data_IF_987424543768
#
_entry.id   IF_987424543768
#
_cell.length_a   1.000
_cell.length_b   1.000
_cell.length_c   1.000
_cell.angle_alpha   90.00
_cell.angle_beta   90.00
_cell.angle_gamma   90.00
#
_symmetry.space_group_name_H-M   'P 1'
#
loop_
_entity.id
_entity.type
_entity.pdbx_description
1 polymer ?
#
# COMPACT_ATOMS: atom_id res chain seq x y z
N UNK A 1 -55.45 23.78 -27.80
CA UNK A 1 -54.26 24.21 -26.86
C UNK A 1 -53.53 23.03 -26.83
N UNK A 2 -52.59 22.96 -27.19
CA UNK A 2 -51.67 22.03 -27.86
C UNK A 2 -50.78 21.63 -26.36
N UNK A 3 -51.03 20.17 -25.71
CA UNK A 3 -50.39 19.72 -24.30
C UNK A 3 -49.37 19.02 -25.34
N UNK A 4 -48.57 19.29 -25.22
CA UNK A 4 -46.87 18.90 -25.03
C UNK A 4 -46.56 18.22 -24.05
N UNK A 5 -46.50 16.38 -24.13
CA UNK A 5 -45.71 15.47 -23.09
C UNK A 5 -44.24 15.58 -23.25
N UNK A 6 -43.82 16.57 -21.96
CA UNK A 6 -42.28 16.24 -22.29
C UNK A 6 -42.03 14.74 -21.50
N UNK A 7 -41.41 14.07 -22.07
CA UNK A 7 -40.95 12.56 -21.13
C UNK A 7 -39.66 12.81 -20.58
N UNK A 8 -38.85 13.28 -19.87
CA UNK A 8 -37.66 13.44 -18.93
C UNK A 8 -36.73 11.57 -19.07
N UNK A 9 -36.33 11.22 -19.88
CA UNK A 9 -35.69 9.77 -19.56
C UNK A 9 -34.27 10.59 -18.53
N UNK A 10 -34.59 10.38 -17.40
CA UNK A 10 -32.98 10.41 -16.46
C UNK A 10 -32.25 9.30 -16.46
N UNK A 11 -31.23 9.69 -17.30
CA UNK A 11 -30.02 8.63 -17.58
C UNK A 11 -29.23 8.74 -16.41
N UNK A 12 -29.56 7.79 -15.47
CA UNK A 12 -28.73 7.54 -14.03
C UNK A 12 -27.49 6.72 -14.56
N UNK A 13 -26.42 7.69 -14.89
CA UNK A 13 -25.21 6.67 -15.01
C UNK A 13 -24.78 6.34 -13.85
N UNK A 14 -25.01 4.98 -13.32
CA UNK A 14 -24.27 4.41 -12.63
C UNK A 14 -23.18 4.23 -13.17
N UNK A 15 -21.84 4.59 -12.36
CA UNK A 15 -20.44 4.64 -12.51
C UNK A 15 -20.23 3.09 -12.09
N UNK A 16 -20.24 2.41 -12.58
CA UNK A 16 -19.17 1.36 -12.09
C UNK A 16 -18.09 1.47 -11.50
N UNK A 17 -18.09 1.46 -10.45
CA UNK A 17 -16.48 1.55 -9.76
C UNK A 17 -16.09 0.10 -10.05
N UNK A 18 -15.05 0.01 -11.24
CA UNK A 18 -14.62 -1.01 -11.80
C UNK A 18 -13.67 -1.55 -10.45
N UNK A 19 -14.03 -2.64 -9.97
CA UNK A 19 -13.40 -3.44 -8.90
C UNK A 19 -11.95 -3.67 -9.49
N UNK A 20 -10.91 -3.52 -9.62
CA UNK A 20 -9.60 -3.87 -9.72
C UNK A 20 -9.75 -4.99 -9.52
N UNK A 21 -9.28 -6.19 -10.79
CA UNK A 21 -9.82 -7.89 -10.32
C UNK A 21 -8.54 -8.41 -9.93
N UNK A 22 -8.46 -8.93 -8.99
CA UNK A 22 -6.95 -9.67 -8.46
C UNK A 22 -6.03 -10.55 -9.60
N UNK A 23 -5.02 -9.79 -9.58
CA UNK A 23 -4.23 -10.35 -10.40
C UNK A 23 -2.71 -11.09 -9.91
N UNK A 24 -1.75 -12.21 -10.37
CA UNK A 24 -0.90 -13.06 -9.94
C UNK A 24 0.16 -13.62 -10.82
N UNK A 25 1.13 -13.58 -10.59
CA UNK A 25 2.55 -14.26 -11.83
C UNK A 25 3.35 -15.47 -11.67
N UNK A 26 3.31 -16.12 -12.20
CA UNK A 26 4.20 -17.11 -12.03
C UNK A 26 5.07 -18.10 -12.74
N UNK A 27 6.29 -18.77 -13.22
CA UNK A 27 6.28 -19.47 -13.84
C UNK A 27 6.18 -20.74 -13.91
N UNK A 28 5.97 -21.43 -15.07
CA UNK A 28 5.13 -22.82 -15.05
C UNK A 28 6.27 -23.58 -15.39
N UNK A 29 5.93 -25.10 -14.86
CA UNK A 29 7.18 -25.79 -15.30
C UNK A 29 8.09 -25.91 -16.74
N UNK A 30 7.38 -25.15 -17.40
CA UNK A 30 8.14 -25.20 -18.90
C UNK A 30 8.89 -23.99 -18.67
N UNK A 31 8.78 -23.92 -17.79
CA UNK A 31 9.69 -21.97 -17.71
C UNK A 31 9.09 -20.79 -18.34
N UNK A 32 8.07 -20.83 -18.69
CA UNK A 32 6.80 -19.58 -19.47
C UNK A 32 6.76 -18.89 -17.95
N UNK A 33 6.11 -17.48 -18.96
CA UNK A 33 5.73 -16.66 -17.74
C UNK A 33 4.10 -16.59 -18.23
N UNK A 34 3.77 -16.87 -17.01
CA UNK A 34 2.43 -16.78 -16.71
C UNK A 34 1.17 -15.94 -16.26
N UNK A 35 0.73 -15.62 -16.53
CA UNK A 35 -0.54 -14.94 -15.29
C UNK A 35 -1.57 -15.27 -15.12
N UNK A 36 -2.41 -14.96 -13.94
CA UNK A 36 -4.08 -15.29 -13.37
C UNK A 36 -4.02 -14.30 -13.49
N UNK A 37 -5.27 -14.21 -13.99
CA UNK A 37 -6.02 -12.78 -14.54
C UNK A 37 -7.71 -12.71 -14.00
N UNK A 38 -7.96 -13.17 -12.69
CA UNK A 38 -9.23 -13.40 -12.08
C UNK A 38 -9.79 -14.85 -12.30
N UNK A 39 -9.25 -15.67 -12.64
CA UNK A 39 -9.46 -17.42 -12.42
C UNK A 39 -9.13 -17.51 -13.84
N UNK A 40 -8.07 -16.49 -15.33
CA UNK A 40 -8.06 -17.12 -16.08
C UNK A 40 -7.19 -16.89 -16.36
N UNK A 41 -6.11 -17.55 -16.60
CA UNK A 41 -4.19 -18.18 -17.06
C UNK A 41 -4.38 -18.18 -17.84
N UNK A 42 -2.94 -17.09 -18.64
CA UNK A 42 -2.63 -16.67 -20.41
C UNK A 42 -1.21 -16.68 -19.92
N UNK A 43 -0.57 -17.47 -20.85
CA UNK A 43 0.62 -17.15 -21.12
C UNK A 43 1.71 -16.59 -21.82
N UNK A 44 1.92 -15.36 -21.15
CA UNK A 44 2.49 -13.83 -21.87
C UNK A 44 3.48 -13.93 -21.99
N UNK A 45 4.81 -14.42 -21.51
CA UNK A 45 5.84 -15.01 -22.06
C UNK A 45 6.60 -16.31 -22.22
N UNK A 46 7.09 -16.89 -23.14
CA UNK A 46 7.62 -17.80 -23.90
C UNK A 46 8.88 -18.27 -22.88
N UNK A 47 9.50 -17.51 -22.14
CA UNK A 47 10.72 -17.53 -21.65
C UNK A 47 10.79 -17.10 -20.14
N UNK A 48 11.63 -17.00 -19.15
CA UNK A 48 11.36 -16.32 -17.85
C UNK A 48 11.87 -15.01 -18.05
N UNK A 49 10.85 -14.01 -16.79
CA UNK A 49 11.27 -12.89 -16.89
C UNK A 49 12.60 -12.53 -16.05
N UNK A 50 13.20 -11.41 -16.48
CA UNK A 50 14.77 -11.29 -15.55
C UNK A 50 13.71 -10.37 -14.36
N UNK A 51 12.98 -10.15 -14.15
CA UNK A 51 12.10 -8.84 -12.64
C UNK A 51 11.35 -9.28 -13.11
N UNK A 52 9.96 -9.40 -12.59
CA UNK A 52 8.67 -8.55 -12.15
C UNK A 52 8.29 -8.48 -10.55
N UNK A 53 7.23 -7.60 -11.03
CA UNK A 53 5.92 -7.04 -9.84
C UNK A 53 4.56 -7.53 -9.72
N UNK A 54 3.77 -7.82 -8.57
CA UNK A 54 2.61 -7.62 -8.81
C UNK A 54 2.09 -6.11 -8.44
N UNK A 55 1.26 -6.00 -9.09
CA UNK A 55 0.46 -4.78 -9.14
C UNK A 55 -1.20 -5.57 -8.84
N UNK A 56 -2.09 -4.59 -8.43
CA UNK A 56 -3.53 -4.65 -8.37
C UNK A 56 -4.14 -4.90 -9.46
N UNK A 57 -4.07 -3.76 -10.53
CA UNK A 57 -4.32 -3.43 -11.63
C UNK A 57 -3.14 -4.39 -12.78
N UNK A 58 -2.18 -4.39 -12.59
CA UNK A 58 -0.84 -4.93 -13.96
C UNK A 58 0.46 -5.34 -13.05
N UNK A 59 0.79 -5.57 -13.85
CA UNK A 59 2.13 -6.75 -13.47
C UNK A 59 3.24 -6.51 -15.01
N UNK A 60 4.43 -5.05 -14.20
CA UNK A 60 5.40 -4.86 -14.96
C UNK A 60 6.46 -5.70 -14.84
N UNK A 61 6.96 -6.15 -16.04
CA UNK A 61 8.24 -7.17 -16.03
C UNK A 61 9.08 -6.83 -16.98
N UNK A 62 10.45 -7.02 -16.77
CA UNK A 62 11.67 -7.31 -17.50
C UNK A 62 11.59 -8.93 -18.28
N UNK A 63 10.94 -9.05 -19.90
CA UNK A 63 11.40 -9.98 -20.56
C UNK A 63 12.79 -10.78 -20.62
N UNK A 64 13.46 -11.66 -21.23
CA UNK A 64 14.43 -12.46 -20.90
C UNK A 64 15.64 -10.85 -21.75
N UNK A 65 14.66 -10.48 -22.77
CA UNK A 65 15.83 -9.31 -23.41
C UNK A 65 15.68 -8.26 -23.21
N UNK A 66 15.47 -7.95 -21.72
CA UNK A 66 15.52 -6.78 -21.09
C UNK A 66 14.40 -6.13 -21.38
N UNK A 67 13.57 -6.31 -22.22
CA UNK A 67 12.46 -5.15 -22.64
C UNK A 67 11.26 -4.77 -21.36
N UNK A 68 10.61 -3.63 -21.33
CA UNK A 68 10.08 -3.26 -20.14
C UNK A 68 8.59 -3.27 -20.75
N UNK A 69 7.87 -4.14 -20.12
CA UNK A 69 6.37 -5.00 -20.70
C UNK A 69 5.55 -4.58 -19.33
N UNK A 70 4.58 -4.00 -19.56
CA UNK A 70 3.33 -3.84 -18.65
C UNK A 70 1.96 -5.15 -19.07
N UNK A 71 1.78 -6.09 -18.20
CA UNK A 71 0.60 -6.98 -18.55
C UNK A 71 -0.41 -6.09 -17.82
N UNK A 72 -1.59 -5.41 -17.95
CA UNK A 72 -2.74 -5.11 -17.71
C UNK A 72 -4.33 -5.68 -18.51
N UNK A 73 -5.10 -5.73 -17.89
CA UNK A 73 -6.63 -5.75 -19.04
C UNK A 73 -6.30 -7.17 -19.71
N UNK A 74 -5.89 -8.24 -19.14
CA UNK A 74 -6.14 -9.36 -20.25
C UNK A 74 -4.87 -8.91 -21.34
N UNK A 75 -3.87 -8.23 -21.73
CA UNK A 75 -2.90 -7.70 -22.21
C UNK A 75 -1.63 -7.06 -22.00
N UNK A 76 -0.83 -7.50 -23.38
CA UNK A 76 0.49 -6.92 -22.41
C UNK A 76 1.12 -6.22 -23.52
N UNK A 77 1.47 -4.44 -22.71
CA UNK A 77 2.10 -3.58 -23.77
C UNK A 77 3.28 -3.55 -23.41
N UNK A 78 3.88 -3.24 -24.97
CA UNK A 78 5.67 -2.91 -24.18
C UNK A 78 5.63 -1.11 -24.54
N UNK A 79 6.48 -1.35 -22.97
CA UNK A 79 6.74 0.01 -22.94
C UNK A 79 8.17 0.38 -23.33
N UNK A 80 9.28 0.23 -23.32
CA UNK A 80 10.21 0.44 -24.31
C UNK A 80 11.31 -1.10 -24.00
N UNK A 81 12.46 -1.26 -24.88
CA UNK A 81 13.30 -1.84 -24.97
C UNK A 81 14.79 -1.22 -24.12
N UNK A 82 15.26 -2.04 -23.23
CA UNK A 82 16.37 -1.80 -22.83
C UNK A 82 16.67 -0.84 -22.27
N UNK A 83 16.08 0.40 -21.51
CA UNK A 83 16.54 0.90 -21.12
C UNK A 83 16.15 1.55 -19.33
N UNK A 84 14.77 0.19 -19.19
CA UNK A 84 14.06 0.71 -17.42
C UNK A 84 15.78 0.02 -16.80
N UNK A 85 16.03 0.98 -15.87
CA UNK A 85 16.69 0.84 -14.39
C UNK A 85 15.77 0.59 -13.59
N UNK A 86 14.91 0.55 -13.05
CA UNK A 86 14.01 0.35 -12.18
C UNK A 86 12.60 0.98 -12.26
N UNK A 87 11.69 0.04 -11.50
CA UNK A 87 10.42 0.32 -11.68
C UNK A 87 9.65 -0.30 -10.31
N UNK A 88 8.51 0.07 -9.71
CA UNK A 88 7.57 0.06 -8.95
C UNK A 88 6.23 -0.35 -9.35
N UNK A 89 5.24 -0.87 -8.42
CA UNK A 89 4.03 -1.26 -8.72
C UNK A 89 3.47 -0.73 -8.01
N UNK A 90 2.12 -0.16 -7.57
CA UNK A 90 0.66 -0.29 -6.89
C UNK A 90 -0.69 -0.68 -7.22
N UNK A 91 -1.77 -0.51 -6.41
CA UNK A 91 -2.94 -0.82 -7.07
C UNK A 91 -2.92 0.10 -8.39
N UNK A 92 -2.97 1.08 -8.74
CA UNK A 92 -2.96 2.48 -10.18
C UNK A 92 -1.99 2.58 -10.86
N UNK A 93 -0.78 2.76 -10.01
CA UNK A 93 0.49 2.79 -10.99
C UNK A 93 1.09 2.29 -10.65
N UNK A 94 2.00 1.93 -11.68
CA UNK A 94 3.64 1.80 -12.16
C UNK A 94 4.27 2.81 -12.86
N UNK A 95 5.22 3.32 -11.44
CA UNK A 95 6.28 4.59 -11.47
C UNK A 95 7.44 3.44 -11.97
N UNK A 96 8.11 4.14 -13.18
CA UNK A 96 9.16 3.39 -13.33
C UNK A 96 10.42 4.53 -14.03
N UNK A 97 11.73 4.47 -14.08
CA UNK A 97 12.69 4.91 -14.59
C UNK A 97 13.44 4.23 -15.62
N UNK A 98 14.25 5.12 -16.78
CA UNK A 98 14.59 5.02 -17.39
C UNK A 98 15.96 6.16 -17.41
N UNK A 99 17.10 5.33 -16.90
CA UNK A 99 18.19 6.13 -16.41
C UNK A 99 17.67 6.94 -15.32
N UNK A 100 17.51 8.59 -15.86
CA UNK A 100 17.73 9.65 -14.87
C UNK A 100 16.07 9.92 -15.02
N UNK A 101 15.70 9.62 -15.91
CA UNK A 101 14.08 10.27 -16.16
C UNK A 101 13.23 9.58 -15.80
N UNK A 102 12.04 9.96 -15.14
CA UNK A 102 10.89 9.07 -14.41
C UNK A 102 9.95 9.21 -15.18
N UNK A 103 9.10 7.69 -15.11
CA UNK A 103 7.64 8.13 -15.63
C UNK A 103 6.59 7.53 -14.90
N UNK A 104 5.65 7.60 -15.05
CA UNK A 104 4.05 7.11 -14.22
C UNK A 104 3.78 6.26 -15.95
N UNK A 105 3.20 4.93 -15.77
CA UNK A 105 2.23 4.15 -16.47
C UNK A 105 0.87 4.01 -15.36
N UNK A 106 -0.15 4.57 -15.54
CA UNK A 106 -1.55 4.57 -15.28
C UNK A 106 -2.60 4.11 -16.33
N UNK A 107 -3.34 3.12 -16.05
CA UNK A 107 -4.79 2.71 -16.83
C UNK A 107 -4.13 2.88 -18.59
N UNK A 108 -3.10 2.34 -18.80
CA UNK A 108 -2.29 2.18 -20.17
C UNK A 108 -1.72 3.53 -20.66
N UNK A 109 -1.85 4.54 -20.17
CA UNK A 109 -1.19 5.62 -20.37
C UNK A 109 0.19 5.63 -20.00
N UNK A 110 1.35 6.23 -20.80
CA UNK A 110 2.70 6.60 -19.97
C UNK A 110 2.44 8.33 -19.88
N UNK A 111 3.07 8.57 -18.65
CA UNK A 111 3.67 10.12 -18.77
C UNK A 111 4.86 10.20 -18.44
N UNK A 112 5.48 11.13 -18.53
CA UNK A 112 7.28 11.65 -18.20
C UNK A 112 6.93 12.86 -17.07
N UNK A 113 7.59 12.36 -15.83
CA UNK A 113 6.90 13.13 -14.81
C UNK A 113 8.24 14.10 -14.48
N UNK A 114 9.90 13.25 -15.03
CA UNK A 114 10.66 14.60 -15.31
C UNK A 114 11.82 13.83 -16.20
N UNK A 115 12.70 14.62 -16.22
CA UNK A 115 13.96 14.04 -17.31
C UNK A 115 14.85 14.08 -15.82
N UNK A 116 15.24 13.94 -15.01
CA UNK A 116 15.95 14.10 -13.99
C UNK A 116 15.57 14.18 -12.81
N UNK A 117 15.49 12.82 -12.10
CA UNK A 117 15.47 12.73 -10.68
C UNK A 117 16.29 12.32 -10.04
N UNK A 118 16.49 12.30 -8.60
CA UNK A 118 17.55 11.57 -7.84
C UNK A 118 16.74 10.49 -6.97
N UNK A 119 15.79 11.00 -6.79
CA UNK A 119 14.99 10.05 -5.56
C UNK A 119 13.36 10.08 -5.83
N UNK A 120 12.80 8.98 -5.91
CA UNK A 120 11.01 9.07 -6.07
C UNK A 120 10.27 8.20 -4.86
N UNK A 121 9.58 8.03 -4.22
CA UNK A 121 8.46 6.81 -3.75
C UNK A 121 7.06 7.07 -4.14
N UNK A 122 6.51 6.03 -4.06
CA UNK A 122 4.93 5.40 -5.22
C UNK A 122 4.35 5.15 -3.62
N UNK A 123 2.76 5.34 -4.16
CA UNK A 123 1.76 4.84 -3.46
C UNK A 123 0.91 4.19 -4.26
N UNK A 124 -0.43 4.52 -4.22
CA UNK A 124 -1.75 3.79 -4.87
C UNK A 124 -1.85 4.65 -5.94
N UNK A 125 -1.86 5.98 -5.08
CA UNK A 125 -2.52 6.96 -6.51
C UNK A 125 -1.50 8.22 -6.52
N UNK A 126 -0.26 8.29 -5.79
CA UNK A 126 0.23 9.47 -6.01
C UNK A 126 2.14 9.00 -5.51
N UNK A 127 2.79 9.67 -6.85
CA UNK A 127 4.40 9.42 -6.72
C UNK A 127 4.75 10.69 -6.47
N UNK A 128 5.19 10.89 -5.25
CA UNK A 128 6.16 11.83 -4.73
C UNK A 128 7.83 12.00 -5.19
N UNK A 129 8.73 12.77 -5.89
CA UNK A 129 9.75 12.75 -6.52
C UNK A 129 10.53 14.19 -6.12
N UNK A 130 11.59 14.44 -6.13
CA UNK A 130 12.45 15.38 -6.19
C UNK A 130 12.92 15.46 -7.83
N UNK A 131 12.06 16.59 -8.22
CA UNK A 131 12.66 17.21 -10.21
C UNK A 131 13.86 18.19 -9.49
N UNK A 132 15.38 17.28 -9.96
CA UNK A 132 17.00 18.09 -10.02
C UNK A 132 16.92 18.70 -11.59
N UNK A 133 16.15 18.99 -12.15
CA UNK A 133 15.79 19.78 -13.15
C UNK A 133 15.30 21.19 -12.27
N UNK A 134 14.90 21.45 -11.91
CA UNK A 134 13.92 22.98 -11.21
C UNK A 134 14.34 22.84 -9.48
N UNK A 135 14.94 21.55 -8.77
CA UNK A 135 15.25 21.83 -7.68
C UNK A 135 14.04 21.99 -7.01
N UNK A 136 13.34 21.48 -7.14
CA UNK A 136 11.74 21.57 -6.46
C UNK A 136 11.04 20.02 -5.98
N UNK A 137 10.71 19.56 -4.70
CA UNK A 137 9.85 18.37 -4.78
C UNK A 137 8.03 18.64 -5.60
N UNK A 138 7.77 17.49 -6.41
CA UNK A 138 6.73 17.16 -6.70
C UNK A 138 5.79 15.89 -6.49
N UNK A 139 4.58 16.28 -6.53
CA UNK A 139 3.84 15.19 -6.48
C UNK A 139 3.20 14.77 -7.89
N UNK A 140 3.04 13.62 -8.61
CA UNK A 140 2.16 13.29 -9.62
C UNK A 140 1.10 12.59 -8.59
N UNK A 141 -0.50 13.10 -8.99
CA UNK A 141 -1.33 12.92 -8.34
C UNK A 141 -3.02 13.24 -9.51
N UNK A 142 -3.24 12.00 -9.65
CA UNK A 142 -4.55 12.10 -10.38
C UNK A 142 -4.37 12.78 -11.81
N UNK A 143 -2.81 13.12 -12.79
CA UNK A 143 -3.04 12.98 -14.10
C UNK A 143 -2.17 14.43 -13.69
N UNK A 144 -2.07 14.95 -12.73
CA UNK A 144 -1.79 16.69 -12.36
C UNK A 144 0.17 16.83 -11.94
N UNK A 145 0.28 17.66 -11.99
CA UNK A 145 1.48 17.66 -11.22
C UNK A 145 1.57 18.93 -10.60
N UNK A 146 1.81 18.75 -9.02
CA UNK A 146 1.61 19.50 -7.58
C UNK A 146 2.82 19.70 -7.21
N UNK A 147 3.38 21.16 -6.95
CA UNK A 147 5.05 21.43 -6.32
C UNK A 147 4.19 21.63 -5.00
N UNK A 148 5.09 21.02 -4.32
CA UNK A 148 5.26 20.16 -2.62
C UNK A 148 6.24 21.49 -1.89
N UNK A 149 7.10 21.52 -2.39
CA UNK A 149 8.38 22.31 -1.68
C UNK A 149 8.90 22.32 -2.98
N UNK A 150 9.37 24.39 -2.78
CA UNK A 150 10.45 24.18 -3.64
C UNK A 150 11.84 24.68 -2.63
N UNK A 151 12.67 24.44 -3.37
CA UNK A 151 14.11 24.42 -2.50
C UNK A 151 14.94 26.19 -2.84
N UNK A 152 15.06 26.68 -2.10
CA UNK A 152 16.06 27.97 -2.28
C UNK A 152 17.69 27.63 -1.99
N UNK A 153 18.19 26.54 -1.77
CA UNK A 153 19.54 26.43 -1.75
C UNK A 153 20.55 25.06 -1.79
N UNK A 154 20.76 24.38 -2.66
CA UNK A 154 22.19 23.30 -2.46
C UNK A 154 22.18 22.22 -1.50
N UNK A 155 21.28 21.11 -2.42
CA UNK A 155 21.89 19.68 -2.00
C UNK A 155 20.98 19.37 -0.75
N UNK A 156 19.84 19.67 -0.22
CA UNK A 156 19.48 18.73 1.17
C UNK A 156 18.26 17.84 -0.06
N UNK A 157 18.39 16.75 0.04
CA UNK A 157 16.81 15.56 -0.28
C UNK A 157 16.02 15.68 1.26
N UNK A 158 14.79 15.57 1.13
CA UNK A 158 13.91 14.92 1.85
C UNK A 158 14.36 13.20 2.05
N UNK A 159 14.95 13.03 3.07
CA UNK A 159 15.01 11.73 3.45
C UNK A 159 13.87 10.96 3.52
N UNK A 160 13.08 10.19 2.39
CA UNK A 160 13.00 9.51 2.11
C UNK A 160 12.95 8.17 3.08
N UNK A 161 11.53 8.11 3.92
CA UNK A 161 11.56 6.78 4.27
C UNK A 161 10.78 5.55 3.69
N UNK A 162 11.66 4.99 3.33
CA UNK A 162 10.83 4.31 2.27
C UNK A 162 10.88 2.41 3.24
N UNK A 163 10.42 2.70 4.42
CA UNK A 163 9.92 1.78 5.32
C UNK A 163 8.41 1.50 5.27
N UNK A 164 8.24 1.47 4.03
CA UNK A 164 6.71 0.84 4.34
C UNK A 164 6.56 -0.21 5.30
N UNK A 165 5.72 -0.05 6.17
CA UNK A 165 5.70 -1.15 7.66
C UNK A 165 6.46 -0.77 8.62
N UNK A 166 5.64 -0.05 9.44
CA UNK A 166 5.92 -0.01 10.86
C UNK A 166 6.94 0.12 11.62
N UNK A 167 7.15 1.47 12.02
CA UNK A 167 7.58 1.79 13.56
C UNK A 167 7.69 3.00 13.47
N UNK A 168 5.96 3.54 14.18
CA UNK A 168 6.19 5.26 14.63
C UNK A 168 7.01 5.67 15.73
N UNK A 169 8.22 4.83 15.06
CA UNK A 169 9.93 5.82 16.36
C UNK A 169 10.20 6.80 15.94
N UNK A 170 10.44 7.48 16.46
CA UNK A 170 11.09 9.06 16.75
C UNK A 170 11.64 9.28 15.07
N UNK A 171 11.04 10.68 14.98
CA UNK A 171 12.15 11.41 13.85
C UNK A 171 13.73 11.50 14.22
N UNK A 172 14.33 10.90 14.34
CA UNK A 172 15.96 10.96 15.07
C UNK A 172 16.14 12.52 14.92
N UNK A 173 16.43 12.60 15.93
CA UNK A 173 17.52 14.33 16.47
C UNK A 173 18.65 14.22 14.92
N UNK A 174 17.87 14.77 14.12
CA UNK A 174 19.34 15.48 12.56
C UNK A 174 18.62 14.70 11.67
N UNK A 175 17.06 14.17 11.51
CA UNK A 175 16.31 13.61 10.33
C UNK A 175 15.59 14.25 9.19
N UNK A 176 15.75 15.16 9.46
CA UNK A 176 14.74 16.19 8.47
C UNK A 176 16.02 17.16 7.63
N UNK A 177 15.03 16.99 6.14
CA UNK A 177 13.41 16.68 6.37
C UNK A 177 13.03 15.15 6.03
N UNK A 178 12.17 14.48 6.46
CA UNK A 178 11.69 13.63 6.36
C UNK A 178 10.44 13.42 6.01
N UNK A 179 10.04 12.58 5.20
CA UNK A 179 8.78 12.06 4.51
C UNK A 179 8.18 10.54 4.36
N UNK A 180 7.04 10.26 4.41
CA UNK A 180 6.40 9.10 4.17
C UNK A 180 5.45 9.38 3.18
N UNK A 181 5.27 8.19 2.60
CA UNK A 181 3.94 8.32 0.94
C UNK A 181 3.28 6.81 1.53
N UNK A 182 1.95 7.35 1.53
CA UNK A 182 1.05 5.79 1.34
C UNK A 182 -0.09 6.31 0.08
N UNK A 183 -0.72 5.42 0.07
CA UNK A 183 -1.92 5.24 -0.96
C UNK A 183 -2.25 6.41 -1.72
N UNK A 184 -2.68 7.59 -1.32
CA UNK A 184 -3.14 8.59 -1.71
C UNK A 184 -2.69 9.98 -0.85
N UNK A 185 -1.83 10.10 0.00
CA UNK A 185 -1.51 10.57 0.49
C UNK A 185 0.29 10.74 1.01
N UNK A 186 0.75 12.17 1.46
CA UNK A 186 1.98 12.21 1.82
C UNK A 186 2.19 12.70 3.19
N UNK A 187 2.95 12.44 3.94
CA UNK A 187 2.97 12.95 5.30
C UNK A 187 4.57 13.88 5.13
N UNK A 188 4.76 15.08 5.05
CA UNK A 188 6.24 15.48 5.62
C UNK A 188 6.59 16.53 5.96
N UNK A 189 7.84 16.70 6.49
CA UNK A 189 8.49 17.95 7.36
C UNK A 189 9.06 18.44 6.34
N UNK A 190 8.65 20.10 6.55
CA UNK A 190 9.43 21.12 5.48
C UNK A 190 11.03 21.35 5.99
N UNK A 191 11.48 21.88 5.64
CA UNK A 191 12.89 22.95 5.61
C UNK A 191 12.69 23.74 6.48
N UNK A 192 11.44 24.51 7.00
CA UNK A 192 11.21 25.21 7.66
C UNK A 192 10.63 24.72 9.48
N UNK A 193 10.68 23.64 9.47
CA UNK A 193 9.83 22.59 10.65
C UNK A 193 8.61 22.50 11.07
N UNK A 194 8.10 22.73 9.51
CA UNK A 194 6.32 22.55 9.39
C UNK A 194 6.08 21.25 9.42
N UNK A 195 4.92 20.62 9.72
CA UNK A 195 4.52 19.41 9.18
C UNK A 195 3.37 19.38 8.35
N UNK A 196 3.44 18.69 7.37
CA UNK A 196 2.28 18.96 5.88
C UNK A 196 1.91 17.87 5.94
N UNK A 197 0.62 17.71 4.71
CA UNK A 197 0.23 16.48 4.29
C UNK A 197 -0.64 17.16 2.90
N UNK A 198 -0.11 16.68 2.08
CA UNK A 198 -0.50 16.27 0.44
C UNK A 198 -1.70 15.13 0.69
N UNK A 199 -3.10 15.56 0.24
CA UNK A 199 -4.10 14.78 0.42
C UNK A 199 -5.13 15.47 -0.58
N UNK A 200 -5.55 14.54 -1.68
CA UNK A 200 -6.50 14.74 -2.61
C UNK A 200 -5.63 16.03 -3.75
N UNK A 201 -4.62 16.22 -3.80
CA UNK A 201 -4.31 17.26 -4.47
C UNK A 201 -3.79 18.87 -3.71
N UNK A 202 -4.21 18.77 -2.33
CA UNK A 202 -4.19 20.04 -1.69
C UNK A 202 -2.85 19.51 -0.33
N UNK A 203 -2.39 20.79 -0.22
CA UNK A 203 -1.12 20.70 0.62
C UNK A 203 -1.53 21.37 2.27
N UNK A 204 -2.10 20.95 2.74
CA UNK A 204 -2.24 21.17 4.25
C UNK A 204 -1.41 21.56 5.32
N UNK A 205 -0.88 22.31 5.97
CA UNK A 205 -0.27 22.69 7.51
C UNK A 205 -0.98 21.43 8.26
N UNK A 206 -0.07 20.90 8.96
CA UNK A 206 -1.08 20.43 10.38
C UNK A 206 -0.45 20.98 11.54
N UNK A 207 0.58 21.18 11.45
CA UNK A 207 1.22 21.59 12.90
C UNK A 207 2.61 22.90 12.27
N UNK A 208 2.79 23.84 13.47
CA UNK A 208 3.58 24.47 13.30
C UNK A 208 4.94 24.59 13.19
N UNK A 209 4.91 23.58 14.05
CA UNK A 209 6.30 23.05 14.49
C UNK A 209 6.47 21.31 13.85
N UNK A 210 7.91 21.25 14.70
CA UNK A 210 8.29 19.67 13.66
C UNK A 210 7.23 19.05 14.90
N UNK A 211 6.67 17.60 14.24
CA UNK A 211 6.16 17.09 15.08
C UNK A 211 7.27 15.59 16.03
N UNK A 212 6.99 14.70 16.83
CA UNK A 212 8.09 14.12 17.08
C UNK A 212 8.17 12.75 16.19
N UNK A 213 7.02 12.36 15.61
CA UNK A 213 6.58 10.61 15.30
C UNK A 213 5.33 11.05 14.42
N UNK A 214 5.63 10.18 12.96
CA UNK A 214 4.23 10.36 12.22
C UNK A 214 4.89 8.97 11.56
N UNK A 215 3.17 8.29 11.19
CA UNK A 215 2.65 7.26 10.10
C UNK A 215 1.86 7.56 9.28
N UNK A 216 1.75 6.86 8.47
CA UNK A 216 0.65 7.41 7.06
C UNK A 216 0.39 6.00 6.70
N UNK A 217 -1.17 6.06 6.85
CA UNK A 217 -1.90 4.99 5.93
C UNK A 217 -2.30 5.82 4.48
N UNK A 218 -3.56 5.11 3.59
CA UNK A 218 -4.21 5.92 2.78
C UNK A 218 -4.74 7.24 3.32
N UNK A 219 -5.99 7.08 4.34
CA UNK A 219 -6.73 8.00 4.66
C UNK A 219 -6.00 8.93 6.19
N UNK A 220 -5.25 7.97 6.64
CA UNK A 220 -4.68 8.50 7.72
C UNK A 220 -3.36 8.80 7.85
N UNK A 221 -2.79 10.02 8.99
CA UNK A 221 -1.86 9.86 9.54
C UNK A 221 -1.69 10.20 10.91
N UNK A 222 -1.25 9.51 11.66
CA UNK A 222 -1.15 9.52 12.78
C UNK A 222 0.27 10.19 13.15
N UNK A 223 0.57 10.85 14.00
CA UNK A 223 1.39 11.90 14.32
C UNK A 223 1.34 12.21 16.22
N UNK A 224 2.54 12.39 16.74
CA UNK A 224 2.61 12.74 17.94
C UNK A 224 3.33 14.17 18.33
N UNK A 225 2.46 15.02 18.12
CA UNK A 225 2.97 17.11 18.14
C UNK A 225 4.04 17.19 18.94
N UNK A 226 4.60 18.65 19.25
CA UNK A 226 5.25 18.95 19.44
C UNK A 226 5.45 19.32 21.71
N UNK A 227 3.63 19.06 21.62
CA UNK A 227 3.18 19.00 23.20
C UNK A 227 2.77 17.46 23.82
N UNK A 228 3.54 16.47 23.02
CA UNK A 228 2.86 14.98 22.84
C UNK A 228 1.83 14.63 23.10
N UNK A 229 1.00 15.51 22.43
CA UNK A 229 -0.37 14.75 22.32
C UNK A 229 -0.36 13.99 21.21
N UNK A 230 -1.26 12.94 20.88
CA UNK A 230 -1.32 12.70 20.15
C UNK A 230 -2.62 12.26 19.28
N UNK A 231 -2.29 12.83 17.70
CA UNK A 231 -3.35 13.53 16.82
C UNK A 231 -3.37 12.40 15.26
N UNK A 232 -4.58 12.64 15.02
CA UNK A 232 -5.05 11.81 13.81
C UNK A 232 -5.21 12.85 12.82
N UNK A 233 -4.75 12.79 11.80
CA UNK A 233 -5.69 13.63 10.64
C UNK A 233 -6.23 12.46 9.64
N UNK A 234 -7.36 12.56 9.45
CA UNK A 234 -8.07 11.43 8.83
C UNK A 234 -9.89 11.98 8.12
N UNK A 235 -9.43 11.73 7.09
CA UNK A 235 -10.22 12.04 5.66
C UNK A 235 -10.45 13.85 6.05
N UNK A 236 -9.45 14.29 5.80
CA UNK A 236 -9.43 16.02 5.78
C UNK A 236 -9.56 16.97 7.16
N UNK A 237 -9.65 16.01 8.80
CA UNK A 237 -9.64 16.60 9.89
C UNK A 237 -8.71 16.11 10.52
N UNK A 238 -8.29 17.02 11.68
CA UNK A 238 -7.22 16.32 12.81
C UNK A 238 -7.84 16.55 13.87
N UNK A 239 -7.63 15.34 14.74
CA UNK A 239 -8.57 15.32 15.83
C UNK A 239 -7.29 15.31 16.79
N UNK A 240 -7.77 15.29 17.63
CA UNK A 240 -6.72 14.75 19.09
C UNK A 240 -6.83 13.60 19.82
N UNK A 241 -6.62 12.49 19.68
CA UNK A 241 -7.16 11.20 20.09
C UNK A 241 -6.66 10.42 21.71
N UNK A 242 -5.29 11.42 22.21
CA UNK A 242 -4.73 11.04 23.03
C UNK A 242 -3.97 12.60 23.72
N UNK A 243 -3.81 12.74 24.97
CA UNK A 243 -2.91 14.22 25.15
C UNK A 243 -1.45 13.86 25.78
N UNK A 244 -1.16 12.39 25.62
CA UNK A 244 -0.17 12.03 26.09
C UNK A 244 0.56 11.02 24.54
N UNK A 245 1.87 10.71 24.89
CA UNK A 245 2.78 9.97 23.81
C UNK A 245 2.08 8.48 24.20
N UNK A 246 1.68 7.93 23.01
CA UNK A 246 1.27 6.33 23.26
C UNK A 246 2.87 5.61 23.21
N UNK A 247 2.41 4.48 23.74
CA UNK A 247 3.55 3.82 23.84
C UNK A 247 3.94 3.37 22.46
N UNK A 248 3.30 2.94 21.57
CA UNK A 248 3.44 2.41 20.34
C UNK A 248 2.61 2.58 19.34
N UNK A 249 2.28 3.33 18.01
CA UNK A 249 1.34 3.03 17.05
C UNK A 249 2.04 2.95 15.56
N UNK A 250 0.81 2.25 15.08
CA UNK A 250 1.05 2.24 13.41
C UNK A 250 -0.16 2.47 12.90
N UNK A 251 -0.19 2.89 11.55
CA UNK A 251 -1.54 3.27 10.22
C UNK A 251 -1.09 2.09 9.10
N UNK A 252 -2.15 1.76 9.05
CA UNK A 252 -2.80 1.21 7.56
C UNK A 252 -3.85 2.00 7.03
N UNK A 253 -3.92 1.84 6.00
CA UNK A 253 -5.40 2.54 5.01
C UNK A 253 -6.51 3.21 5.54
N UNK A 254 -6.81 2.52 6.39
CA UNK A 254 -8.41 3.04 6.96
C UNK A 254 -8.45 2.60 8.61
N UNK A 255 -7.24 1.98 8.85
CA UNK A 255 -7.20 1.48 10.78
C UNK A 255 -5.83 1.75 11.12
N UNK A 256 -6.05 2.01 12.28
CA UNK A 256 -4.57 2.49 12.95
C UNK A 256 -4.77 1.92 14.32
N UNK A 257 -3.57 1.57 14.72
CA UNK A 257 -3.57 0.69 16.14
C UNK A 257 -2.60 0.90 16.40
N UNK A 258 -3.09 1.34 18.41
CA UNK A 258 -1.81 1.38 19.01
C UNK A 258 -2.23 1.34 20.39
N UNK A 259 -0.98 0.84 21.51
CA UNK A 259 -0.82 1.01 22.75
C UNK A 259 -0.79 2.47 23.53
N UNK A 260 -1.86 3.38 23.94
CA UNK A 260 -1.79 4.90 25.16
C UNK A 260 -1.02 4.17 25.65
N UNK A 261 -0.56 5.66 26.20
CA UNK A 261 0.36 5.65 27.89
C UNK A 261 0.17 4.86 28.60
N UNK A 262 -1.08 5.19 29.00
CA UNK A 262 -1.96 3.93 30.28
C UNK A 262 -1.91 2.69 30.22
N UNK A 263 -1.34 2.02 29.13
CA UNK A 263 -1.09 0.71 28.38
C UNK A 263 -2.32 -0.06 27.97
N UNK A 264 -3.37 0.95 27.39
CA UNK A 264 -4.61 0.39 27.11
C UNK A 264 -3.87 0.02 25.18
N UNK A 265 -4.49 -1.51 24.97
CA UNK A 265 -4.59 -1.47 23.27
C UNK A 265 -5.72 -0.79 22.54
N UNK A 266 -5.60 -0.15 21.62
CA UNK A 266 -6.92 0.82 20.94
C UNK A 266 -6.62 1.00 19.51
N UNK A 267 -7.97 0.47 18.89
CA UNK A 267 -7.87 0.97 17.35
C UNK A 267 -8.76 1.71 17.04
N UNK A 268 -8.19 2.86 16.23
CA UNK A 268 -8.94 3.66 15.74
C UNK A 268 -9.23 3.41 14.19
N UNK A 269 -10.84 2.88 14.05
CA UNK A 269 -11.44 3.00 12.47
C UNK A 269 -12.53 3.62 12.64
N UNK A 270 -12.84 4.23 11.29
CA UNK A 270 -13.78 4.90 10.71
C UNK A 270 -14.52 5.89 11.83
N UNK A 271 -13.14 7.08 12.25
CA UNK A 271 -12.91 8.30 13.13
C UNK A 271 -13.31 7.79 14.24
N UNK A 272 -13.33 6.33 14.80
CA UNK A 272 -13.92 6.28 16.45
C UNK A 272 -12.68 5.28 17.00
N UNK A 273 -12.34 5.67 17.86
CA UNK A 273 -10.87 5.46 18.95
C UNK A 273 -11.90 3.65 19.65
N UNK A 274 -11.87 2.73 19.25
CA UNK A 274 -11.94 1.59 20.35
C UNK A 274 -11.15 1.33 21.20
N UNK A 275 -11.05 0.87 22.40
CA UNK A 275 -10.23 0.34 23.47
C UNK A 275 -10.93 -1.39 23.43
N UNK A 276 -9.41 -2.08 22.70
CA UNK A 276 -9.34 -3.72 22.84
C UNK A 276 -9.37 -4.49 24.37
N UNK A 277 -8.79 -3.67 25.16
CA UNK A 277 -8.14 -4.10 26.21
C UNK A 277 -7.25 -3.47 26.94
N UNK A 278 -7.05 -3.74 28.14
CA UNK A 278 -5.82 -3.60 29.06
C UNK A 278 -4.62 -4.21 29.15
N UNK A 279 -3.93 -4.40 27.83
CA UNK A 279 -3.16 -5.25 27.63
C UNK A 279 -1.79 -4.75 26.42
N UNK A 280 -0.59 -4.88 26.29
CA UNK A 280 0.36 -4.98 25.33
C UNK A 280 0.83 -5.58 24.49
N UNK A 281 -0.22 -6.07 23.12
CA UNK A 281 0.27 -7.34 22.44
C UNK A 281 1.39 -6.93 21.36
N UNK A 282 1.87 -8.05 21.08
CA UNK A 282 2.35 -7.94 19.84
C UNK A 282 1.25 -7.29 18.86
N UNK A 283 1.67 -6.50 17.88
CA UNK A 283 0.91 -6.70 16.99
C UNK A 283 1.11 -5.85 15.40
N UNK A 284 0.57 -6.16 14.26
CA UNK A 284 1.11 -5.82 13.01
C UNK A 284 -0.53 -4.85 12.26
N UNK A 285 -0.17 -3.90 11.70
CA UNK A 285 -0.88 -3.22 10.83
C UNK A 285 -0.64 -3.18 9.40
N UNK A 286 -1.86 -3.55 8.49
CA UNK A 286 -1.27 -3.49 6.94
C UNK A 286 -2.62 -3.42 6.50
N UNK A 287 -2.58 -2.21 5.71
CA UNK A 287 -3.44 -1.93 4.72
C UNK A 287 -5.06 -1.89 5.32
N UNK A 288 -6.09 -2.80 5.29
CA UNK A 288 -7.45 -2.47 6.13
C UNK A 288 -7.25 -3.57 7.32
N UNK A 289 -6.33 -4.43 7.51
CA UNK A 289 -6.21 -5.30 8.93
C UNK A 289 -4.97 -4.87 10.05
N UNK A 290 -5.58 -5.17 11.22
CA UNK A 290 -4.91 -5.43 12.49
C UNK A 290 -4.71 -6.34 12.70
N UNK A 291 -3.40 -7.52 12.75
CA UNK A 291 -3.32 -8.54 12.88
C UNK A 291 -2.24 -8.22 14.69
N UNK A 292 -3.13 -8.99 15.49
CA UNK A 292 -2.36 -8.99 16.97
C UNK A 292 -2.69 -10.68 18.06
N UNK A 293 -1.56 -10.49 19.20
CA UNK A 293 -1.64 -11.45 19.74
C UNK A 293 -2.64 -10.69 20.99
N UNK A 294 -3.93 -11.86 21.98
CA UNK A 294 -4.66 -11.20 22.69
C UNK A 294 -3.83 -11.21 23.66
N UNK A 295 -4.25 -11.26 24.38
CA UNK A 295 -4.11 -11.36 26.14
C UNK A 295 -3.83 -12.66 26.91
N UNK A 296 -4.98 -13.84 26.14
CA UNK A 296 -4.88 -15.06 26.16
C UNK A 296 -4.27 -15.77 25.29
N UNK A 297 -3.49 -15.17 24.62
CA UNK A 297 -2.27 -16.03 23.19
C UNK A 297 -3.26 -16.13 22.13
N UNK A 298 -3.83 -16.27 22.27
CA UNK A 298 -4.69 -16.27 21.01
C UNK A 298 -4.25 -14.93 19.52
N UNK A 299 -4.43 -15.99 18.24
CA UNK A 299 -4.09 -14.89 17.14
C UNK A 299 -5.30 -14.24 16.54
N UNK A 300 -5.63 -12.85 16.73
CA UNK A 300 -6.66 -11.96 16.62
C UNK A 300 -6.22 -11.11 15.33
N UNK A 301 -7.80 -11.01 14.64
CA UNK A 301 -7.77 -9.90 13.83
C UNK A 301 -8.55 -9.82 13.56
N UNK A 302 -8.19 -7.60 13.65
CA UNK A 302 -9.67 -6.63 13.39
C UNK A 302 -9.75 -6.44 11.89
N UNK A 303 -10.82 -6.78 11.43
CA UNK A 303 -11.21 -5.85 9.61
C UNK A 303 -12.25 -5.63 10.03
N UNK A 304 -12.71 -4.10 9.28
CA UNK A 304 -14.10 -3.82 9.28
C UNK A 304 -14.79 -3.63 10.40
N UNK A 305 -14.56 -3.40 11.60
CA UNK A 305 -15.25 -3.27 12.82
C UNK A 305 -15.12 -4.36 13.52
N UNK A 306 -15.07 -5.52 12.94
CA UNK A 306 -15.04 -6.85 13.65
C UNK A 306 -13.53 -7.57 13.97
N UNK A 307 -13.95 -8.21 15.32
CA UNK A 307 -12.69 -8.80 15.83
C UNK A 307 -13.27 -10.10 14.98
N UNK A 308 -11.90 -11.43 14.48
CA UNK A 308 -11.87 -12.90 14.62
C UNK A 308 -11.00 -13.39 14.87
N UNK A 309 -11.19 -14.34 15.62
CA UNK A 309 -10.30 -15.60 16.15
C UNK A 309 -9.74 -16.26 15.02
N UNK A 310 -8.42 -16.35 14.72
CA UNK A 310 -8.17 -16.88 13.80
C UNK A 310 -7.63 -18.23 14.49
N UNK A 311 -6.68 -18.28 15.08
CA UNK A 311 -5.97 -19.26 15.48
C UNK A 311 -5.77 -19.18 17.64
N UNK A 312 -5.44 -20.33 18.02
CA UNK A 312 -5.51 -20.83 19.44
C UNK A 312 -3.83 -20.07 19.58
N UNK A 313 -2.92 -20.56 18.62
CA UNK A 313 -1.61 -19.89 18.85
C UNK A 313 -0.88 -18.76 17.40
N UNK A 314 -0.50 -17.74 18.11
CA UNK A 314 0.32 -16.45 17.54
C UNK A 314 1.24 -17.73 16.44
N UNK A 315 1.28 -17.25 15.21
CA UNK A 315 1.99 -17.69 14.54
C UNK A 315 3.46 -17.33 14.24
N UNK A 316 4.61 -18.13 13.93
CA UNK A 316 5.71 -17.22 14.04
C UNK A 316 6.10 -16.35 12.86
N UNK A 317 5.23 -16.55 11.36
CA UNK A 317 5.21 -15.66 10.58
C UNK A 317 4.46 -15.37 10.05
N UNK A 318 3.30 -14.35 9.04
CA UNK A 318 2.52 -14.02 8.64
C UNK A 318 2.64 -12.92 7.72
N UNK A 319 2.03 -12.77 6.57
CA UNK A 319 1.86 -11.58 5.49
C UNK A 319 0.38 -11.13 5.57
N UNK A 320 0.25 -9.86 5.77
CA UNK A 320 -0.95 -8.46 5.44
C UNK A 320 -0.95 -8.25 4.26
N UNK A 321 -1.79 -8.48 3.27
CA UNK A 321 -1.81 -7.75 2.14
C UNK A 321 -3.53 -7.73 1.39
N UNK A 322 -3.90 -5.48 1.39
CA UNK A 322 -5.24 -5.51 1.05
C UNK A 322 -6.05 -5.63 2.47
N UNK A 323 -7.16 -6.68 2.04
CA UNK A 323 -8.11 -7.43 2.93
C UNK A 323 -8.08 -8.65 3.14
N UNK A 324 -6.56 -8.94 3.16
CA UNK A 324 -6.30 -10.77 3.45
C UNK A 324 -4.87 -10.77 4.32
N UNK A 325 -5.11 -11.86 5.16
CA UNK A 325 -3.57 -12.20 5.67
C UNK A 325 -3.44 -13.59 5.55
N UNK A 326 -2.47 -14.07 5.20
CA UNK A 326 -1.81 -15.59 5.04
C UNK A 326 -0.69 -16.19 6.16
N UNK A 327 -0.70 -17.13 6.61
CA UNK A 327 0.08 -17.91 7.54
C UNK A 327 0.00 -18.80 7.90
N UNK A 328 0.76 -19.59 8.13
CA UNK A 328 1.03 -21.23 8.56
C UNK A 328 0.96 -21.67 10.29
N UNK A 329 -0.16 -22.39 10.41
CA UNK A 329 -0.36 -22.66 11.49
C UNK A 329 0.43 -23.16 12.40
N UNK A 330 -0.27 -23.86 13.60
CA UNK A 330 1.13 -24.79 14.54
C UNK A 330 1.22 -26.30 13.88
N UNK A 331 -0.18 -26.79 13.21
CA UNK A 331 0.07 -28.01 12.55
C UNK A 331 0.47 -27.97 11.00
N UNK A 332 1.18 -26.83 10.73
CA UNK A 332 1.73 -26.51 9.51
C UNK A 332 0.71 -26.38 8.16
N UNK A 333 -0.11 -26.29 8.62
CA UNK A 333 -1.19 -25.51 6.92
C UNK A 333 -1.13 -24.47 7.13
N UNK A 334 -1.48 -24.00 5.79
CA UNK A 334 -1.10 -22.92 5.19
C UNK A 334 -2.82 -22.00 5.25
N UNK A 335 -2.83 -21.53 6.04
CA UNK A 335 -4.17 -20.37 6.02
C UNK A 335 -4.96 -19.09 5.37
N UNK A 336 -5.64 -18.68 5.10
CA UNK A 336 -5.45 -17.28 4.28
C UNK A 336 -7.35 -16.66 5.51
N UNK A 337 -6.76 -15.75 5.89
CA UNK A 337 -8.15 -14.81 6.24
C UNK A 337 -8.34 -14.01 5.14
N UNK A 338 -9.43 -13.67 4.38
CA UNK A 338 -9.58 -12.72 3.35
C UNK A 338 -11.26 -12.17 3.52
N UNK A 339 -11.65 -10.92 3.27
CA UNK A 339 -12.72 -10.20 3.60
C UNK A 339 -13.22 -10.72 4.65
N UNK A 340 -13.14 -11.24 5.70
CA UNK A 340 -13.54 -11.89 7.12
C UNK A 340 -14.26 -13.29 6.98
N UNK A 341 -13.25 -13.92 6.09
CA UNK A 341 -13.72 -15.79 6.12
C UNK A 341 -12.23 -16.09 6.27
N UNK A 342 -12.27 -17.57 6.68
CA UNK A 342 -10.98 -18.40 7.03
C UNK A 342 -10.85 -19.68 6.33
N UNK A 343 -9.44 -19.66 5.38
CA UNK A 343 -10.09 -20.58 4.54
C UNK A 343 -8.54 -21.51 4.76
N UNK A 344 -8.81 -23.04 4.76
CA UNK A 344 -7.66 -23.98 4.59
C UNK A 344 -6.76 -23.88 3.53
N UNK A 345 -5.51 -23.33 3.05
CA UNK A 345 -5.06 -23.42 1.56
C UNK A 345 -4.92 -24.64 1.10
N UNK A 346 -3.83 -25.24 1.94
CA UNK A 346 -3.24 -26.96 2.36
C UNK A 346 -2.57 -27.16 2.87
N UNK A 347 -2.23 -28.46 3.35
CA UNK A 347 -1.80 -29.16 4.62
C UNK A 347 -0.19 -29.38 4.20
N UNK A 348 -0.23 -29.64 2.97
CA UNK A 348 1.23 -30.23 2.09
C UNK A 348 2.24 -28.99 2.65
N UNK A 349 3.43 -29.95 3.00
CA UNK A 349 4.84 -28.85 2.95
C UNK A 349 5.11 -27.79 2.21
N UNK A 350 4.61 -26.80 2.27
CA UNK A 350 4.88 -25.38 1.45
C UNK A 350 6.19 -24.95 1.90
N UNK A 351 7.34 -25.33 0.91
CA UNK A 351 8.26 -24.69 1.17
C UNK A 351 8.27 -22.83 0.81
N UNK A 352 7.47 -22.59 -0.30
CA UNK A 352 7.46 -21.24 -0.69
C UNK A 352 6.03 -21.00 -0.90
N UNK A 353 5.45 -19.88 -0.47
CA UNK A 353 4.51 -19.18 -0.62
C UNK A 353 3.93 -17.72 -0.33
N UNK A 354 3.37 -17.00 -1.25
CA UNK A 354 3.51 -15.34 -1.62
C UNK A 354 1.87 -15.37 -1.65
N UNK A 355 1.55 -13.96 -0.78
CA UNK A 355 0.17 -13.23 -0.78
C UNK A 355 0.58 -11.97 -1.93
N UNK A 356 -0.42 -11.98 -3.08
CA UNK A 356 -0.62 -11.15 -3.86
C UNK A 356 -1.94 -10.80 -3.51
N UNK A 357 -1.78 -9.17 -2.85
CA UNK A 357 -3.30 -9.00 -2.45
C UNK A 357 -3.93 -9.77 -1.63
N UNK A 358 -5.27 -10.11 -2.51
CA UNK A 358 -6.41 -11.18 -1.75
C UNK A 358 -5.73 -12.64 -2.58
N UNK A 359 -4.38 -12.94 -3.08
CA UNK A 359 -4.38 -14.32 -4.15
C UNK A 359 -3.13 -15.03 -3.34
N UNK A 360 -3.20 -15.98 -3.11
CA UNK A 360 -1.77 -16.70 -2.64
C UNK A 360 -1.27 -17.56 -3.55
N UNK A 361 -0.67 -17.78 -4.31
CA UNK A 361 0.35 -18.09 -5.12
C UNK A 361 1.42 -19.25 -4.24
N UNK A 362 1.10 -20.18 -3.75
CA UNK A 362 1.98 -21.61 -2.96
C UNK A 362 2.63 -22.39 -4.38
N UNK A 363 4.09 -23.01 -4.06
CA UNK A 363 4.40 -24.52 -4.19
C UNK A 363 4.07 -25.49 -4.02
N UNK A 364 3.82 -26.33 -4.43
CA UNK A 364 3.31 -27.89 -4.96
C UNK A 364 4.04 -28.87 -5.46
N UNK A 365 5.21 -28.39 -5.95
CA UNK A 365 6.02 -29.60 -6.60
C UNK A 365 7.16 -28.89 -7.23
N UNK A 366 8.16 -29.36 -7.93
CA UNK A 366 9.48 -28.67 -8.28
C UNK A 366 8.82 -27.99 -9.55
N UNK A 367 8.98 -26.53 -9.00
CA UNK A 367 8.81 -25.16 -10.71
C UNK A 367 6.91 -25.16 -10.57
N UNK A 368 5.85 -25.93 -10.14
CA UNK A 368 4.88 -26.58 -9.98
C UNK A 368 4.45 -25.51 -8.72
N UNK A 369 3.45 -24.21 -9.09
CA UNK A 369 2.67 -23.08 -8.12
C UNK A 369 1.00 -23.51 -8.55
N UNK A 370 0.29 -23.30 -7.80
CA UNK A 370 -1.33 -22.98 -7.33
C UNK A 370 -1.17 -21.71 -7.01
N UNK A 371 -2.12 -21.36 -7.39
CA UNK A 371 -3.15 -20.18 -6.53
C UNK A 371 -4.17 -20.53 -6.44
N UNK A 372 -4.48 -19.57 -5.12
CA UNK A 372 -5.99 -20.41 -4.38
C UNK A 372 -6.53 -18.70 -3.79
N UNK A 373 -7.50 -18.42 -4.53
CA UNK A 373 -8.77 -17.19 -4.14
C UNK A 373 -10.30 -17.76 -3.90
N UNK A 374 -10.37 -17.16 -2.96
CA UNK A 374 -11.83 -17.20 -2.43
C UNK A 374 -12.31 -18.52 -2.39
N UNK A 375 -11.59 -19.33 -1.68
CA UNK A 375 -11.64 -21.04 -1.74
C UNK A 375 -11.68 -21.70 -2.74
N UNK A 376 -11.10 -21.43 -4.20
CA UNK A 376 -10.74 -21.98 -5.38
C UNK A 376 -9.55 -22.36 -5.63
N UNK A 377 -8.41 -23.56 -5.64
CA UNK A 377 -7.92 -23.32 -6.07
C UNK A 377 -7.42 -23.50 -7.72
N UNK A 378 -6.35 -22.42 -8.54
CA UNK A 378 -6.23 -23.01 -9.99
C UNK A 378 -5.12 -23.72 -9.89
#
# INVERSE_FOLDING_TARGET
MKHIYAFCIAIVLFGTKAWAQPVSAYTNFQNQFMVWDNGIERKIESLLPVRYEIGRVAVPYLDNTRNFKIYSKGGVQLINQGFTSDFKVTDNLVAYRNNNALFVWENGTTTRLSNYISTYTVGDSVVLFFDNVRSVYKAYYGGNLYEIESFLGGGNNMTVDSNAVNDGLSIADGQLPSVKVSDNIAAFITYANRFKVFYHGETTELETFTVTSFDVGRNIVAYVDANRNFKVFYNGEVNEIESFTPASYKAGDNVMAYISNDGNFKIFYNGEVNTVGYFSPEYKVGDNIVAYKDASGYFKVFYKGKIYTLDAYYPQSYKISYNSLAYVNAAGMLRLFSEGEVYDVTNASTADWRLDYDVIQYRFGQNMYKIFYKGKTH
#
